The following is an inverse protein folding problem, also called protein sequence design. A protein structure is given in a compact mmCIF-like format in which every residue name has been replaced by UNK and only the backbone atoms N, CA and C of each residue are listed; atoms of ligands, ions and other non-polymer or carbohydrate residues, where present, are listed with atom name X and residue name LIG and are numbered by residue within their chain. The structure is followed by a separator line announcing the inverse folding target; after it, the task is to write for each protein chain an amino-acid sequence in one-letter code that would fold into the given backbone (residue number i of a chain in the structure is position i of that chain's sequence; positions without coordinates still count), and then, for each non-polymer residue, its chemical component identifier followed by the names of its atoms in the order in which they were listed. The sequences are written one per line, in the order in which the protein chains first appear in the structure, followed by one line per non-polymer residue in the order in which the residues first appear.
data_IF_137989430921
#
_entry.id   IF_137989430921
#
_cell.length_a   1.000
_cell.length_b   1.000
_cell.length_c   1.000
_cell.angle_alpha   90.00
_cell.angle_beta   90.00
_cell.angle_gamma   90.00
#
_symmetry.space_group_name_H-M   'P 1'
#
loop_
_entity.id
_entity.type
_entity.pdbx_description
1 polymer ?
#
# COMPACT_ATOMS: atom_id res chain seq x y z
N UNK A 1 -19.42 -2.10 13.85
CA UNK A 1 -18.20 -1.17 13.93
C UNK A 1 -16.66 -1.62 14.52
N UNK A 2 -16.18 -0.85 13.85
CA UNK A 2 -14.46 -0.92 14.12
C UNK A 2 -14.34 -0.42 15.52
N UNK A 3 -13.68 -0.67 16.25
CA UNK A 3 -13.09 -0.27 17.44
C UNK A 3 -12.19 1.32 16.80
N UNK A 4 -12.40 2.33 17.05
CA UNK A 4 -11.05 3.34 17.00
C UNK A 4 -10.22 3.46 18.25
N UNK A 5 -9.94 2.96 18.39
CA UNK A 5 -9.19 2.46 20.16
C UNK A 5 -8.41 1.45 19.84
N UNK A 6 -8.29 0.42 18.83
CA UNK A 6 -7.62 -0.55 18.49
C UNK A 6 -6.33 0.04 18.15
N UNK A 7 -5.21 -0.44 18.42
CA UNK A 7 -3.79 0.23 18.10
C UNK A 7 -4.08 -0.95 16.62
N UNK A 8 -3.45 0.14 15.42
CA UNK A 8 -2.70 -0.57 14.52
C UNK A 8 -2.01 -1.79 14.87
N UNK A 9 -2.02 -2.89 14.30
CA UNK A 9 -1.05 -4.30 14.25
C UNK A 9 0.38 -3.85 14.12
N UNK A 10 1.16 -4.18 14.98
CA UNK A 10 2.67 -3.95 14.86
C UNK A 10 2.75 -4.05 13.79
N UNK A 11 3.56 -3.36 13.05
CA UNK A 11 4.35 -3.06 11.57
C UNK A 11 4.84 -4.59 11.29
N UNK A 12 4.72 -5.41 10.17
CA UNK A 12 5.02 -6.91 9.64
C UNK A 12 5.86 -6.35 9.01
N UNK A 13 7.33 -7.09 9.37
CA UNK A 13 8.43 -6.93 8.53
C UNK A 13 8.39 -8.10 7.47
N UNK A 14 8.63 -7.86 6.22
CA UNK A 14 8.48 -9.06 5.44
C UNK A 14 9.64 -10.03 5.06
N UNK A 15 9.48 -11.20 4.75
CA UNK A 15 10.04 -12.39 4.69
C UNK A 15 11.67 -12.09 4.70
N UNK A 16 12.47 -11.29 4.19
CA UNK A 16 13.55 -10.38 3.50
C UNK A 16 14.16 -9.50 4.38
N UNK A 17 13.43 -8.36 5.36
CA UNK A 17 13.69 -7.67 6.03
C UNK A 17 13.37 -6.17 5.15
N UNK A 18 13.21 -6.75 4.07
CA UNK A 18 13.49 -5.17 2.94
C UNK A 18 12.28 -3.91 3.15
N UNK A 19 11.34 -4.40 3.34
CA UNK A 19 9.73 -3.54 3.93
C UNK A 19 8.67 -3.94 5.38
N UNK A 20 8.16 -2.75 5.65
CA UNK A 20 7.34 -2.67 6.46
C UNK A 20 5.60 -2.89 5.90
N UNK A 21 5.03 -3.20 6.44
CA UNK A 21 3.39 -3.37 6.41
C UNK A 21 2.82 -2.08 7.31
N UNK A 22 2.67 -0.81 7.10
CA UNK A 22 1.68 0.25 7.76
C UNK A 22 0.29 0.15 7.43
N UNK A 23 -0.64 0.80 8.21
CA UNK A 23 -1.91 1.10 7.86
C UNK A 23 -1.90 2.93 7.34
N UNK A 24 -2.51 3.14 6.00
CA UNK A 24 -2.84 4.24 5.31
C UNK A 24 -4.45 4.85 5.51
N UNK A 25 -4.60 5.93 6.77
CA UNK A 25 -5.98 6.37 6.06
C UNK A 25 -6.20 6.69 5.10
N UNK A 26 -7.48 6.57 4.40
CA UNK A 26 -7.84 6.85 3.09
C UNK A 26 -9.66 7.81 3.32
N UNK A 27 -10.10 8.40 2.40
CA UNK A 27 -11.51 8.75 2.34
C UNK A 27 -12.16 7.61 2.39
N UNK A 28 -11.99 6.30 2.04
CA UNK A 28 -12.25 5.31 1.57
C UNK A 28 -12.44 4.36 2.79
N UNK A 29 -11.55 4.56 3.79
CA UNK A 29 -10.74 4.01 5.14
C UNK A 29 -9.69 3.58 4.68
N UNK A 30 -9.15 2.64 5.86
CA UNK A 30 -7.77 2.39 6.20
C UNK A 30 -7.65 1.17 5.53
N UNK A 31 -6.41 0.93 4.37
CA UNK A 31 -5.60 0.13 3.53
C UNK A 31 -4.66 0.04 4.08
N UNK A 32 -3.95 -1.23 4.10
CA UNK A 32 -2.62 -1.85 3.76
C UNK A 32 -1.72 -1.11 2.94
N UNK A 33 -0.73 -0.91 3.45
CA UNK A 33 0.65 -0.37 2.30
C UNK A 33 1.97 -1.50 2.96
N UNK A 34 2.36 -1.96 1.76
CA UNK A 34 4.21 -2.31 1.90
C UNK A 34 5.17 -1.24 2.14
N UNK A 35 5.80 -0.66 2.98
CA UNK A 35 6.89 0.25 2.36
C UNK A 35 8.07 0.03 2.56
N UNK A 36 8.81 0.15 1.60
CA UNK A 36 10.33 -0.38 1.48
C UNK A 36 10.84 1.09 1.37
N UNK A 37 12.44 0.61 1.88
CA UNK A 37 12.67 1.96 2.26
C UNK A 37 12.13 3.40 3.43
N UNK A 38 11.27 3.10 4.43
CA UNK A 38 10.91 4.34 5.25
C UNK A 38 11.86 5.34 5.71
N UNK A 39 12.86 5.17 6.09
CA UNK A 39 14.26 6.21 6.22
C UNK A 39 14.73 6.76 5.13
N UNK A 40 14.03 6.61 3.81
CA UNK A 40 14.68 7.64 3.08
C UNK A 40 14.50 8.75 2.80
N UNK A 41 15.52 9.92 3.43
CA UNK A 41 15.24 11.29 3.85
C UNK A 41 15.87 11.63 2.20
N UNK A 42 14.96 12.13 1.26
CA UNK A 42 15.06 12.39 -0.01
C UNK A 42 15.05 11.89 -0.97
N UNK A 43 14.32 10.59 -0.97
CA UNK A 43 14.30 9.85 -1.70
C UNK A 43 13.37 10.04 -2.54
N UNK A 44 13.39 9.60 -3.84
CA UNK A 44 12.24 9.95 -4.95
C UNK A 44 11.01 8.94 -4.35
N UNK A 45 9.83 9.82 -4.20
CA UNK A 45 8.76 8.74 -3.48
C UNK A 45 8.32 7.78 -5.10
N UNK A 46 7.80 6.59 -4.88
CA UNK A 46 7.33 5.78 -6.28
C UNK A 46 5.82 4.91 -5.40
N UNK A 47 4.91 5.33 -5.78
CA UNK A 47 3.63 4.33 -5.64
C UNK A 47 4.06 3.52 -6.67
N UNK A 48 3.07 2.07 -6.55
CA UNK A 48 2.87 1.51 -7.60
C UNK A 48 1.35 0.38 -7.40
N UNK A 49 0.94 0.27 -8.17
CA UNK A 49 -0.62 -0.54 -7.94
C UNK A 49 -0.42 -1.79 -8.47
N UNK A 50 -1.18 -3.04 -8.14
CA UNK A 50 -1.81 -3.74 -8.59
C UNK A 50 -2.01 -4.55 -9.02
N UNK A 51 -2.90 -5.02 -9.83
CA UNK A 51 -3.89 -5.82 -11.08
C UNK A 51 -4.99 -5.62 -10.38
N UNK A 52 -6.22 -5.94 -11.00
CA UNK A 52 -7.54 -5.99 -10.45
C UNK A 52 -7.78 -7.13 -9.69
N UNK A 53 -7.55 -8.08 -9.92
CA UNK A 53 -8.11 -9.68 -9.40
C UNK A 53 -7.37 -9.64 -7.48
N UNK A 54 -8.11 -10.04 -7.16
CA UNK A 54 -8.32 -10.35 -5.26
C UNK A 54 -6.94 -12.02 -5.54
N UNK A 55 -6.37 -12.41 -6.16
CA UNK A 55 -5.28 -13.19 -5.95
C UNK A 55 -4.20 -12.68 -5.32
N UNK A 56 -3.38 -13.77 -4.20
CA UNK A 56 -2.41 -13.10 -3.73
C UNK A 56 -1.20 -12.80 -4.44
N UNK A 57 -1.20 -13.25 -5.66
CA UNK A 57 -0.11 -13.38 -6.93
C UNK A 57 -0.25 -12.20 -7.33
N UNK A 58 -1.54 -11.54 -7.06
CA UNK A 58 -1.44 -10.25 -8.20
C UNK A 58 -1.71 -9.17 -6.91
N UNK A 59 -2.12 -9.37 -5.85
CA UNK A 59 -1.73 -8.05 -4.85
C UNK A 59 -0.49 -8.25 -4.45
N UNK A 60 0.20 -9.20 -4.24
CA UNK A 60 1.86 -9.11 -4.35
C UNK A 60 2.68 -9.11 -5.07
N UNK A 61 2.62 -8.80 -6.66
CA UNK A 61 3.11 -8.73 -7.78
C UNK A 61 4.24 -7.93 -7.90
N UNK A 62 3.99 -7.04 -6.72
CA UNK A 62 4.79 -5.50 -7.00
C UNK A 62 5.99 -5.86 -5.58
N UNK A 63 5.84 -6.89 -4.23
CA UNK A 63 6.51 -6.21 -3.52
C UNK A 63 7.92 -6.81 -3.97
N UNK A 64 8.42 -8.07 -4.85
CA UNK A 64 9.84 -7.41 -5.45
C UNK A 64 10.15 -6.48 -6.48
N UNK A 65 9.40 -5.98 -7.09
CA UNK A 65 9.59 -4.86 -7.75
C UNK A 65 9.97 -3.50 -6.53
N UNK A 66 8.96 -3.54 -5.93
CA UNK A 66 9.14 -2.30 -5.11
C UNK A 66 10.90 -2.80 -3.89
N UNK A 67 11.34 -3.88 -3.89
CA UNK A 67 12.50 -4.21 -2.75
C UNK A 67 13.47 -4.02 -4.22
N UNK A 68 13.59 -4.32 -5.29
CA UNK A 68 14.44 -3.43 -7.03
C UNK A 68 14.15 -2.22 -6.80
N UNK A 69 13.56 -2.12 -6.62
CA UNK A 69 13.42 0.30 -6.96
C UNK A 69 13.85 0.50 -5.67
N UNK A 70 13.74 0.20 -4.80
CA UNK A 70 14.27 0.80 -3.32
C UNK A 70 15.89 0.88 -3.19
N UNK A 71 16.61 -0.44 -3.98
CA UNK A 71 17.87 -0.05 -4.02
C UNK A 71 18.67 0.83 -4.83
N UNK A 72 17.50 1.64 -5.71
CA UNK A 72 18.39 2.79 -5.93
C UNK A 72 18.05 4.12 -5.59
N UNK A 73 17.39 3.71 -3.67
CA UNK A 73 17.46 4.70 -2.46
C UNK A 73 15.80 5.29 -2.55
N UNK A 74 15.13 4.98 -3.69
CA UNK A 74 13.90 5.24 -3.68
C UNK A 74 13.14 4.96 -2.07
N UNK A 75 12.08 5.80 -2.15
CA UNK A 75 10.99 5.68 -1.42
C UNK A 75 9.76 5.02 -1.67
N UNK A 76 9.50 3.31 -1.49
CA UNK A 76 8.77 2.63 -2.24
C UNK A 76 7.18 2.36 -1.30
N UNK A 77 6.14 2.40 -1.90
CA UNK A 77 4.90 2.40 -1.30
C UNK A 77 4.12 1.51 -2.10
N UNK A 78 3.97 0.60 -1.88
CA UNK A 78 3.02 -0.79 -2.18
C UNK A 78 1.41 -1.16 -1.53
N UNK A 79 0.59 0.02 -1.82
CA UNK A 79 -0.96 0.00 -1.50
C UNK A 79 -1.58 -1.35 -1.54
N UNK A 80 -2.28 -2.50 -0.65
CA UNK A 80 -2.55 -3.12 -1.12
C UNK A 80 -4.63 -2.95 -0.84
N UNK A 81 -4.80 -2.20 -1.98
CA UNK A 81 -6.10 -1.98 -2.29
C UNK A 81 -7.61 -3.06 -1.93
N UNK A 82 -6.89 -4.37 -1.78
CA UNK A 82 -7.81 -5.54 -1.51
C UNK A 82 -7.89 -5.18 -0.32
N UNK A 83 -7.06 -5.23 1.03
CA UNK A 83 -7.05 -5.07 1.95
C UNK A 83 -8.39 -3.76 2.59
N UNK A 84 -9.00 -3.21 1.90
CA UNK A 84 -10.44 -2.49 2.22
C UNK A 84 -11.29 -2.88 1.24
N UNK A 85 -12.80 -3.63 2.04
CA UNK A 85 -13.74 -3.51 0.90
C UNK A 85 -13.85 -2.71 0.10
N UNK A 86 -14.22 -1.48 0.28
CA UNK A 86 -14.48 -0.20 -0.42
C UNK A 86 -13.23 0.42 -1.15
N UNK A 87 -12.15 0.13 -0.84
CA UNK A 87 -10.57 0.44 -1.98
C UNK A 87 -11.11 -0.20 -3.18
N UNK A 88 -11.66 -1.57 -2.99
CA UNK A 88 -11.37 -2.70 -4.17
C UNK A 88 -11.16 -2.34 -5.39
N UNK A 89 -10.18 -2.51 -6.47
CA UNK A 89 -10.35 -1.86 -7.96
C UNK A 89 -11.96 -2.71 -8.06
N UNK A 90 -13.01 -2.30 -9.13
CA UNK A 90 -14.52 -1.63 -9.48
C UNK A 90 -15.06 -1.27 -8.52
N UNK A 91 -14.61 -1.15 -7.47
CA UNK A 91 -15.41 -0.34 -6.32
C UNK A 91 -16.01 0.95 -6.00
N UNK A 92 -14.49 2.15 -6.78
CA UNK A 92 -14.58 3.09 -7.04
C UNK A 92 -15.22 3.64 -8.26
N UNK A 93 -15.91 4.26 -8.85
CA UNK A 93 -16.96 4.67 -9.95
C UNK A 93 -16.05 6.01 -10.23
N UNK A 94 -16.85 6.87 -11.63
CA UNK A 94 -16.26 7.86 -11.97
C UNK A 94 -16.31 8.83 -11.07
N UNK A 95 -17.00 9.31 -10.50
CA UNK A 95 -18.00 10.40 -9.90
C UNK A 95 -17.05 10.41 -8.53
N UNK A 96 -15.75 9.17 -7.86
CA UNK A 96 -15.53 9.06 -6.89
C UNK A 96 -13.99 9.60 -7.17
N UNK A 97 -13.86 9.89 -8.48
CA UNK A 97 -12.23 10.66 -8.58
C UNK A 97 -12.73 12.20 -8.70
N UNK A 98 -13.15 12.70 -7.82
CA UNK A 98 -13.54 14.43 -7.19
C UNK A 98 -12.20 15.03 -7.03
N UNK A 99 -11.72 15.59 -8.40
CA UNK A 99 -10.37 16.44 -7.78
C UNK A 99 -9.08 15.38 -8.26
N UNK A 100 -8.72 15.54 -9.66
CA UNK A 100 -7.02 15.26 -10.03
C UNK A 100 -6.84 16.44 -10.63
N UNK A 101 -6.28 17.23 -9.54
CA UNK A 101 -5.80 18.89 -9.59
C UNK A 101 -4.28 18.62 -9.98
#
# INVERSE_FOLDING_TARGET
PADPTAHPPAPRVGNSGSWVEGLVETEYGTIRVHEFNPGAVGGVPVISFHGMRAMKRVVEEWLPVGEAIATTGARVLVPNLHSNPHTKPRKLKGNDFSRIV
#
